data_IF_737383487702
#
_entry.id   IF_737383487702
#
_cell.length_a   1.000
_cell.length_b   1.000
_cell.length_c   1.000
_cell.angle_alpha   90.00
_cell.angle_beta   90.00
_cell.angle_gamma   90.00
#
_symmetry.space_group_name_H-M   'P 1'
#
loop_
_entity.id
_entity.type
_entity.pdbx_description
1 polymer ?
#
# COMPACT_ATOMS: atom_id res chain seq x y z
N UNK A 1 5.45 -36.95 -3.27
CA UNK A 1 6.58 -36.91 -1.65
C UNK A 1 6.95 -37.82 -1.39
N UNK A 2 5.71 -38.29 -0.70
CA UNK A 2 5.65 -39.49 0.48
C UNK A 2 6.65 -40.66 -0.38
N UNK A 3 6.99 -41.35 -1.52
CA UNK A 3 7.75 -42.07 -1.87
C UNK A 3 9.04 -41.82 -1.70
N UNK A 4 9.57 -40.52 -1.72
CA UNK A 4 10.83 -40.17 -1.76
C UNK A 4 11.25 -40.20 -0.61
N UNK A 5 10.60 -39.75 0.67
CA UNK A 5 10.44 -39.90 1.62
C UNK A 5 11.19 -41.70 2.09
N UNK A 6 10.50 -42.39 1.33
CA UNK A 6 10.84 -43.71 1.95
C UNK A 6 11.98 -44.10 1.03
N UNK A 7 12.46 -43.56 0.03
CA UNK A 7 13.45 -43.96 -0.70
C UNK A 7 14.82 -43.51 0.25
N UNK A 8 14.06 -42.14 1.08
CA UNK A 8 15.62 -41.42 1.75
C UNK A 8 15.47 -42.45 3.53
N UNK A 9 14.10 -43.00 3.30
CA UNK A 9 14.46 -43.75 4.83
C UNK A 9 15.52 -45.19 4.69
N UNK A 10 15.33 -45.66 3.55
CA UNK A 10 15.79 -47.01 3.25
C UNK A 10 17.58 -46.68 2.51
N UNK A 11 18.06 -45.97 2.21
CA UNK A 11 19.31 -45.30 1.90
C UNK A 11 19.74 -45.15 3.67
N UNK A 12 19.16 -44.26 5.27
CA UNK A 12 19.72 -44.47 5.79
C UNK A 12 19.57 -45.52 6.81
N UNK A 13 18.80 -46.54 6.35
CA UNK A 13 18.87 -47.62 6.92
C UNK A 13 20.25 -49.26 6.24
N UNK A 14 20.44 -48.83 5.33
CA UNK A 14 21.33 -48.87 4.25
C UNK A 14 20.68 -50.66 3.58
N UNK A 15 19.57 -50.35 3.49
CA UNK A 15 18.81 -51.22 2.45
C UNK A 15 19.30 -51.18 1.21
N UNK A 16 19.40 -52.19 0.43
CA UNK A 16 20.27 -51.76 -1.43
C UNK A 16 18.79 -51.54 -2.15
N UNK A 17 19.36 -50.72 -2.83
CA UNK A 17 18.03 -49.68 -4.27
C UNK A 17 17.05 -50.89 -4.39
N UNK A 18 17.71 -51.82 -5.03
CA UNK A 18 16.63 -53.24 -5.21
C UNK A 18 15.83 -53.37 -4.43
N UNK A 19 16.73 -53.59 -3.02
CA UNK A 19 15.04 -54.09 -2.08
C UNK A 19 14.38 -53.16 -1.72
N UNK A 20 14.86 -51.77 -1.56
CA UNK A 20 14.38 -50.88 -1.60
C UNK A 20 12.74 -50.76 -2.56
N UNK A 21 13.24 -50.73 -4.09
CA UNK A 21 11.96 -50.73 -5.08
C UNK A 21 11.28 -51.84 -4.92
N UNK A 22 11.32 -52.88 -4.60
CA UNK A 22 10.71 -53.94 -3.57
C UNK A 22 9.77 -53.75 -3.13
N UNK A 23 10.31 -53.01 -1.73
CA UNK A 23 9.60 -52.51 -0.53
C UNK A 23 8.63 -51.66 -1.04
N UNK A 24 8.98 -50.96 -2.11
CA UNK A 24 7.96 -49.57 -2.96
C UNK A 24 6.58 -49.96 -3.28
N UNK A 25 7.35 -51.23 -4.12
CA UNK A 25 6.46 -51.80 -5.13
C UNK A 25 4.82 -53.00 -4.07
N UNK A 26 5.40 -53.26 -2.99
CA UNK A 26 4.82 -53.71 -2.07
C UNK A 26 3.86 -53.08 -1.29
N UNK A 27 4.10 -51.67 -0.98
CA UNK A 27 3.52 -50.58 0.11
C UNK A 27 2.73 -49.61 -1.17
N UNK A 28 2.66 -49.67 -1.92
CA UNK A 28 1.97 -48.76 -3.06
C UNK A 28 1.53 -48.79 -4.66
N UNK A 29 1.70 -51.09 -4.36
CA UNK A 29 1.75 -51.38 -6.15
C UNK A 29 1.37 -50.84 -7.02
N UNK A 30 0.62 -50.41 -7.96
CA UNK A 30 0.82 -49.77 -9.30
C UNK A 30 1.00 -47.79 -9.30
N UNK A 31 0.84 -47.76 -8.13
CA UNK A 31 1.30 -46.23 -7.97
C UNK A 31 2.64 -45.89 -7.47
N UNK A 32 3.39 -46.78 -7.86
CA UNK A 32 4.89 -46.74 -7.29
C UNK A 32 5.76 -46.07 -8.49
N UNK A 33 6.66 -45.33 -7.92
CA UNK A 33 7.12 -44.41 -8.77
C UNK A 33 8.52 -45.23 -9.75
N UNK A 34 8.54 -45.38 -11.18
CA UNK A 34 9.23 -46.38 -11.91
C UNK A 34 10.40 -46.53 -11.83
N UNK A 35 10.86 -47.33 -11.75
CA UNK A 35 12.37 -48.17 -11.38
C UNK A 35 13.13 -47.16 -11.47
N UNK A 36 13.61 -46.17 -12.64
CA UNK A 36 14.75 -45.32 -12.87
C UNK A 36 14.32 -43.94 -12.32
N UNK A 37 13.45 -43.41 -12.20
CA UNK A 37 13.06 -42.62 -10.47
C UNK A 37 13.72 -43.08 -8.93
N UNK A 38 13.38 -43.97 -8.63
CA UNK A 38 14.03 -45.08 -7.61
C UNK A 38 14.98 -45.00 -7.40
N UNK A 39 15.71 -45.58 -8.61
CA UNK A 39 17.10 -45.74 -8.99
C UNK A 39 17.45 -43.98 -8.67
N UNK A 40 17.23 -43.09 -9.74
CA UNK A 40 17.89 -41.72 -9.52
C UNK A 40 17.66 -40.94 -8.28
N UNK A 41 16.70 -41.16 -7.35
CA UNK A 41 16.44 -40.52 -6.18
C UNK A 41 17.23 -40.93 -5.27
N UNK A 42 17.28 -42.97 -5.53
CA UNK A 42 18.44 -43.60 -4.05
C UNK A 42 20.06 -42.91 -4.51
N UNK A 43 20.22 -42.83 -6.08
CA UNK A 43 21.73 -42.19 -6.44
C UNK A 43 21.48 -40.73 -5.53
N UNK A 44 20.56 -40.01 -5.63
CA UNK A 44 21.03 -38.71 -5.30
C UNK A 44 21.24 -38.61 -3.55
N UNK A 45 20.44 -39.30 -2.57
CA UNK A 45 20.42 -39.83 -1.44
C UNK A 45 21.87 -40.41 -0.75
N UNK A 46 22.16 -41.26 -1.46
CA UNK A 46 23.34 -41.96 -1.17
C UNK A 46 24.56 -40.70 -1.33
N UNK A 47 24.43 -39.73 -2.84
CA UNK A 47 25.29 -38.77 -2.49
C UNK A 47 25.60 -38.00 -1.66
N UNK A 48 24.68 -37.84 -0.78
CA UNK A 48 24.25 -36.60 0.24
C UNK A 48 23.35 -36.04 0.05
N UNK A 49 22.22 -35.82 -0.67
CA UNK A 49 21.77 -34.91 -0.54
C UNK A 49 20.58 -34.99 0.48
N UNK A 50 20.08 -34.22 1.00
CA UNK A 50 18.57 -34.54 2.14
C UNK A 50 17.46 -34.01 1.60
N UNK A 51 17.43 -33.05 0.79
CA UNK A 51 16.03 -32.42 0.39
C UNK A 51 15.11 -33.42 -0.43
N UNK A 52 13.60 -33.53 -0.34
CA UNK A 52 12.96 -34.54 -1.13
C UNK A 52 12.51 -33.72 -2.36
N UNK A 53 12.41 -32.78 -1.96
CA UNK A 53 11.66 -31.56 -3.15
C UNK A 53 12.01 -31.68 -4.02
N UNK A 54 11.37 -31.14 -5.46
CA UNK A 54 12.14 -31.17 -6.73
C UNK A 54 13.20 -29.66 -6.51
N UNK A 55 13.96 -29.81 -6.92
CA UNK A 55 14.94 -28.34 -7.91
C UNK A 55 14.24 -27.15 -8.03
N UNK A 56 14.86 -26.38 -7.64
CA UNK A 56 14.25 -24.77 -8.60
C UNK A 56 14.58 -25.10 -9.94
N UNK A 57 13.41 -25.31 -10.83
CA UNK A 57 13.35 -25.51 -11.91
C UNK A 57 13.92 -24.22 -12.90
N UNK A 58 14.78 -23.94 -13.48
CA UNK A 58 15.09 -22.89 -14.11
C UNK A 58 13.79 -22.58 -15.25
N UNK A 59 13.24 -21.75 -15.42
CA UNK A 59 11.93 -21.32 -15.88
C UNK A 59 12.25 -21.13 -17.46
N UNK A 60 10.99 -20.75 -18.42
CA UNK A 60 11.58 -20.15 -19.42
C UNK A 60 11.96 -18.85 -19.25
N UNK A 61 13.23 -18.42 -19.71
CA UNK A 61 13.73 -16.68 -19.92
C UNK A 61 12.74 -15.78 -20.31
N UNK A 62 12.35 -14.94 -19.54
CA UNK A 62 11.48 -13.95 -19.84
C UNK A 62 12.26 -12.77 -21.13
N UNK A 63 11.78 -12.95 -22.08
CA UNK A 63 12.94 -11.66 -23.25
C UNK A 63 12.57 -10.11 -22.90
N UNK A 64 11.76 -10.16 -22.12
CA UNK A 64 11.68 -8.75 -22.07
C UNK A 64 12.23 -8.25 -20.48
N UNK A 65 11.96 -8.72 -19.74
CA UNK A 65 12.83 -8.96 -18.11
C UNK A 65 13.91 -8.80 -18.17
N UNK A 66 15.24 -8.80 -19.30
CA UNK A 66 16.47 -8.84 -18.79
C UNK A 66 17.12 -7.65 -17.94
N UNK A 67 18.42 -7.94 -17.45
CA UNK A 67 18.79 -7.06 -17.01
C UNK A 67 19.30 -5.73 -17.34
N UNK A 68 19.71 -5.58 -18.72
CA UNK A 68 19.36 -4.45 -19.41
C UNK A 68 18.67 -3.42 -19.55
N UNK A 69 16.81 -4.18 -19.89
CA UNK A 69 15.81 -3.55 -19.83
C UNK A 69 14.97 -3.08 -18.53
N UNK A 70 15.47 -4.12 -17.24
CA UNK A 70 15.41 -3.08 -15.92
C UNK A 70 16.63 -2.37 -15.26
N UNK A 71 17.67 -2.20 -16.09
CA UNK A 71 18.60 -0.93 -15.75
C UNK A 71 17.73 0.35 -16.38
N UNK A 72 17.52 0.24 -17.97
CA UNK A 72 17.03 1.56 -18.79
C UNK A 72 15.56 1.87 -18.12
N UNK A 73 14.91 0.63 -17.80
CA UNK A 73 13.34 1.26 -16.50
C UNK A 73 13.99 2.01 -16.02
N UNK A 74 15.18 1.79 -15.04
CA UNK A 74 15.59 2.13 -13.71
C UNK A 74 16.51 3.23 -13.97
N UNK A 75 17.12 3.77 -14.83
CA UNK A 75 17.51 5.19 -15.41
C UNK A 75 16.32 6.51 -15.94
N UNK A 76 15.50 5.45 -16.81
CA UNK A 76 13.87 6.52 -17.24
C UNK A 76 13.10 7.10 -15.88
N UNK A 77 12.78 6.07 -14.74
CA UNK A 77 11.68 6.23 -13.83
C UNK A 77 13.08 7.45 -13.18
N UNK A 78 14.61 7.35 -12.35
CA UNK A 78 15.28 7.98 -11.96
C UNK A 78 15.12 9.88 -12.72
N UNK A 79 15.18 9.50 -13.68
CA UNK A 79 15.36 10.87 -14.83
C UNK A 79 14.00 11.85 -14.54
N UNK A 80 12.73 10.85 -14.51
CA UNK A 80 11.49 11.28 -14.43
C UNK A 80 10.58 10.53 -13.59
N UNK A 81 10.16 10.99 -12.01
CA UNK A 81 9.40 10.08 -11.48
C UNK A 81 8.24 9.78 -11.69
N UNK A 82 7.67 10.83 -12.33
CA UNK A 82 5.68 10.90 -12.76
C UNK A 82 5.04 9.87 -14.30
N UNK A 83 6.74 9.43 -14.82
CA UNK A 83 6.35 8.21 -16.31
C UNK A 83 5.35 7.81 -16.03
N UNK A 84 5.02 7.23 -16.74
CA UNK A 84 3.33 6.39 -16.81
C UNK A 84 4.24 4.75 -17.40
N UNK A 85 3.93 3.79 -16.63
CA UNK A 85 4.18 2.41 -17.14
C UNK A 85 3.91 2.08 -18.97
N UNK A 86 3.24 2.81 -19.69
CA UNK A 86 2.79 2.89 -20.54
C UNK A 86 3.63 3.74 -21.18
N UNK A 87 3.94 4.89 -20.93
CA UNK A 87 4.94 5.22 -21.78
C UNK A 87 6.27 4.81 -21.76
N UNK A 88 7.04 4.13 -20.97
CA UNK A 88 8.12 3.32 -20.62
C UNK A 88 8.00 1.83 -21.19
N UNK A 89 7.27 1.39 -21.45
CA UNK A 89 6.53 0.01 -22.10
C UNK A 89 6.74 0.80 -23.82
N UNK A 90 6.36 1.75 -24.24
CA UNK A 90 6.28 2.28 -25.65
C UNK A 90 7.88 2.24 -25.75
N UNK A 91 9.08 3.02 -25.06
CA UNK A 91 9.81 3.37 -25.07
C UNK A 91 10.67 2.40 -25.84
N UNK A 92 10.75 1.32 -24.19
CA UNK A 92 11.62 -0.05 -24.55
C UNK A 92 11.05 -1.03 -25.50
N UNK A 93 9.95 -0.72 -26.14
CA UNK A 93 8.70 -1.71 -27.12
C UNK A 93 8.74 -3.18 -26.14
N UNK A 94 8.70 -3.25 -24.96
CA UNK A 94 8.51 -4.03 -23.62
C UNK A 94 6.57 -4.20 -23.42
N UNK A 95 6.12 -5.57 -23.60
CA UNK A 95 5.18 -5.14 -22.95
C UNK A 95 4.42 -4.49 -21.50
N UNK A 96 3.12 -3.78 -21.96
CA UNK A 96 2.72 -2.90 -20.15
C UNK A 96 2.84 -3.89 -19.31
N UNK A 97 2.71 -5.06 -19.24
CA UNK A 97 2.65 -6.09 -18.06
C UNK A 97 4.15 -6.12 -17.57
N UNK A 98 4.96 -6.89 -18.81
CA UNK A 98 6.72 -6.93 -18.03
C UNK A 98 7.38 -5.44 -17.50
N UNK A 99 6.92 -4.77 -18.09
CA UNK A 99 7.23 -2.80 -17.69
C UNK A 99 6.47 -3.03 -15.90
N UNK A 100 5.20 -2.94 -15.80
CA UNK A 100 4.88 -3.54 -14.26
C UNK A 100 5.42 -4.00 -13.90
N UNK A 101 6.00 -5.67 -14.32
CA UNK A 101 6.56 -6.45 -13.32
C UNK A 101 7.69 -5.73 -12.89
N UNK A 102 8.68 -5.15 -13.70
CA UNK A 102 9.71 -4.60 -13.42
C UNK A 102 9.68 -3.70 -12.67
N UNK A 103 8.74 -2.62 -12.55
CA UNK A 103 8.50 -1.94 -11.65
C UNK A 103 8.13 -2.24 -10.74
N UNK A 104 7.45 -3.04 -10.00
CA UNK A 104 6.89 -3.74 -8.71
C UNK A 104 7.52 -5.12 -8.18
N UNK A 105 8.49 -5.95 -9.40
CA UNK A 105 8.69 -6.75 -8.75
C UNK A 105 10.47 -7.05 -8.69
N UNK A 106 11.15 -6.28 -9.46
CA UNK A 106 12.55 -6.17 -9.65
C UNK A 106 13.07 -4.78 -9.30
N UNK A 107 11.93 -3.90 -9.57
CA UNK A 107 13.00 -2.30 -8.61
C UNK A 107 12.08 -2.48 -7.19
N UNK A 108 11.37 -2.72 -6.81
CA UNK A 108 10.53 -2.62 -5.60
C UNK A 108 9.51 -1.72 -5.19
N UNK A 109 9.51 -0.90 -6.63
CA UNK A 109 8.49 0.33 -6.50
C UNK A 109 7.09 0.17 -6.35
N UNK A 110 6.30 1.78 -6.23
CA UNK A 110 4.69 1.52 -6.04
C UNK A 110 4.61 2.89 -6.26
N UNK A 111 3.83 3.23 -7.16
CA UNK A 111 3.12 4.00 -7.33
C UNK A 111 2.37 4.96 -6.54
N UNK A 112 2.68 6.11 -5.76
CA UNK A 112 2.14 6.61 -4.40
C UNK A 112 1.48 8.15 -5.22
N UNK A 113 0.40 8.81 -4.45
CA UNK A 113 0.03 10.19 -4.91
C UNK A 113 1.02 11.06 -3.73
N UNK A 114 1.01 12.54 -4.46
CA UNK A 114 1.52 13.29 -3.48
C UNK A 114 0.87 13.75 -1.81
N UNK A 115 0.92 13.80 -1.02
CA UNK A 115 0.15 14.02 0.04
C UNK A 115 0.20 16.03 -0.19
N UNK A 116 -1.29 16.47 -0.31
CA UNK A 116 -1.79 18.22 -0.11
C UNK A 116 -1.05 18.62 1.60
N UNK A 117 0.07 19.10 1.15
CA UNK A 117 0.56 20.03 2.49
C UNK A 117 0.40 21.30 2.20
N UNK A 118 -0.57 22.16 3.46
CA UNK A 118 -0.45 23.16 3.38
C UNK A 118 0.60 24.27 2.85
N UNK A 119 1.78 24.16 2.91
CA UNK A 119 2.95 25.06 2.61
C UNK A 119 4.08 23.56 2.57
N UNK A 120 5.22 23.64 2.15
CA UNK A 120 6.59 23.57 2.18
C UNK A 120 7.46 24.19 3.60
N UNK A 121 7.38 24.14 4.70
CA UNK A 121 8.11 24.47 5.46
C UNK A 121 9.73 24.41 5.16
N UNK A 122 10.08 25.86 5.77
CA UNK A 122 11.91 26.38 5.61
C UNK A 122 12.44 25.40 7.19
N UNK A 123 13.68 25.63 6.99
CA UNK A 123 14.22 25.01 8.01
C UNK A 123 14.00 25.75 9.82
N UNK A 124 13.77 27.16 9.69
CA UNK A 124 13.35 28.01 11.16
C UNK A 124 11.90 27.51 11.09
N UNK A 125 10.97 27.48 10.47
CA UNK A 125 9.22 27.17 10.31
C UNK A 125 9.59 25.79 10.61
N UNK A 126 9.88 24.18 10.99
CA UNK A 126 10.49 23.44 11.17
C UNK A 126 10.70 23.45 12.56
N UNK A 127 11.84 24.39 12.68
CA UNK A 127 12.81 24.52 14.02
C UNK A 127 11.13 25.35 14.64
N UNK A 128 10.35 26.39 14.33
CA UNK A 128 9.86 27.31 15.63
C UNK A 128 8.37 25.90 15.63
N UNK A 129 8.26 25.47 14.87
CA UNK A 129 7.30 24.38 15.18
C UNK A 129 7.44 23.45 15.93
N UNK A 130 8.59 22.86 15.79
CA UNK A 130 8.81 21.73 16.87
C UNK A 130 9.21 22.65 18.24
N UNK A 131 9.32 23.50 18.61
CA UNK A 131 10.13 24.02 19.61
C UNK A 131 8.23 24.66 20.59
N UNK A 132 7.49 25.18 19.70
CA UNK A 132 5.80 25.23 19.84
C UNK A 132 5.28 24.48 20.63
N UNK A 133 5.54 22.99 19.87
CA UNK A 133 5.13 21.66 19.99
C UNK A 133 5.93 21.17 21.66
N UNK A 134 6.59 21.19 21.92
CA UNK A 134 7.37 21.09 22.97
C UNK A 134 6.88 21.83 23.93
N UNK A 135 6.92 23.01 23.83
CA UNK A 135 6.54 23.84 25.07
C UNK A 135 4.73 23.32 25.10
N UNK A 136 4.13 23.48 24.64
CA UNK A 136 3.00 23.39 24.80
C UNK A 136 2.15 22.22 25.26
N UNK A 137 3.68 21.07 24.97
CA UNK A 137 3.37 19.71 25.70
C UNK A 137 3.71 19.72 27.11
N UNK A 138 5.07 20.90 27.09
CA UNK A 138 5.34 20.52 28.78
C UNK A 138 4.15 21.71 29.49
N UNK A 139 3.40 22.63 28.75
CA UNK A 139 2.16 23.45 29.69
C UNK A 139 1.71 22.43 29.87
N UNK A 140 1.22 21.32 29.20
CA UNK A 140 0.00 20.49 29.73
C UNK A 140 0.68 19.47 30.63
N UNK A 141 1.70 18.90 30.63
CA UNK A 141 2.33 18.34 31.74
C UNK A 141 2.17 18.94 33.10
N UNK A 142 2.82 20.17 32.77
CA UNK A 142 2.76 21.16 34.17
C UNK A 142 1.41 21.31 34.60
N UNK A 143 0.54 21.50 33.86
CA UNK A 143 -1.36 21.74 34.21
C UNK A 143 -1.88 20.92 33.28
N UNK A 144 -2.47 19.73 33.89
CA UNK A 144 -3.45 19.03 32.94
C UNK A 144 -4.65 19.32 32.65
N UNK A 145 -4.99 20.48 33.43
CA UNK A 145 -6.33 21.07 33.11
C UNK A 145 -5.82 22.37 32.20
N UNK A 146 -4.96 22.68 31.85
CA UNK A 146 -4.30 23.90 30.98
C UNK A 146 -5.71 23.95 29.76
N UNK A 147 -5.66 22.82 28.67
CA UNK A 147 -6.86 22.40 27.54
C UNK A 147 -8.14 22.95 28.39
N UNK A 148 -8.43 22.90 29.43
CA UNK A 148 -10.08 23.21 29.58
C UNK A 148 -9.87 24.67 29.28
N UNK A 149 -8.97 25.60 29.95
CA UNK A 149 -9.19 27.01 30.07
C UNK A 149 -8.93 27.23 28.58
N UNK A 150 -8.94 26.67 27.15
CA UNK A 150 -8.41 27.20 25.63
C UNK A 150 -9.50 27.39 25.68
N UNK A 151 -9.94 28.54 25.08
CA UNK A 151 -10.62 29.28 23.81
C UNK A 151 -10.07 28.78 22.86
N UNK A 152 -10.69 28.92 21.63
CA UNK A 152 -9.83 28.91 20.25
C UNK A 152 -10.94 28.80 19.13
N UNK A 153 -10.86 29.79 18.08
CA UNK A 153 -11.61 30.30 16.94
C UNK A 153 -11.28 29.96 15.69
N UNK A 154 -11.46 29.41 14.59
CA UNK A 154 -10.87 29.92 13.26
C UNK A 154 -12.22 30.04 12.14
N UNK A 155 -12.47 30.59 11.12
CA UNK A 155 -13.39 30.90 10.12
C UNK A 155 -12.93 29.69 8.91
N UNK A 156 -14.49 29.08 8.63
CA UNK A 156 -14.29 28.25 7.62
C UNK A 156 -15.22 28.87 6.65
N UNK A 157 -15.40 28.48 5.30
CA UNK A 157 -15.90 28.99 4.29
C UNK A 157 -17.12 27.83 3.38
N UNK A 158 -18.17 28.17 3.85
CA UNK A 158 -18.67 27.00 3.64
C UNK A 158 -19.71 27.38 2.90
N UNK A 159 -19.65 26.62 1.40
CA UNK A 159 -20.46 26.89 0.22
C UNK A 159 -21.96 26.22 0.26
N UNK A 160 -22.96 26.72 -0.32
CA UNK A 160 -23.97 26.26 -0.99
C UNK A 160 -24.05 25.71 -1.97
N UNK A 161 -24.09 25.08 -3.13
CA UNK A 161 -24.43 24.80 -4.10
C UNK A 161 -26.15 24.00 -3.75
N UNK A 162 -26.54 23.71 -5.10
CA UNK A 162 -27.96 23.26 -5.21
C UNK A 162 -27.45 21.96 -5.67
N UNK A 163 -28.31 20.78 -5.15
CA UNK A 163 -27.95 19.53 -5.24
C UNK A 163 -27.37 18.80 -6.03
N UNK A 164 -28.59 19.48 -7.36
CA UNK A 164 -28.41 19.01 -8.27
C UNK A 164 -27.27 19.03 -9.25
N UNK A 165 -26.47 18.70 -10.38
CA UNK A 165 -25.40 18.85 -11.11
C UNK A 165 -26.28 19.14 -11.78
N UNK A 166 -25.52 20.37 -13.41
CA UNK A 166 -25.69 19.82 -14.66
C UNK A 166 -26.05 18.59 -15.58
N UNK A 167 -25.19 17.64 -14.89
CA UNK A 167 -25.30 15.86 -15.72
C UNK A 167 -26.78 15.07 -14.48
N UNK A 168 -26.88 15.93 -13.38
CA UNK A 168 -28.16 15.11 -12.74
C UNK A 168 -29.49 16.11 -13.14
N UNK A 169 -29.23 17.21 -13.65
CA UNK A 169 -30.56 18.61 -14.14
C UNK A 169 -30.83 17.60 -15.35
N UNK A 170 -29.81 16.11 -16.23
CA UNK A 170 -30.23 15.82 -17.61
C UNK A 170 -31.73 15.54 -17.47
N UNK A 171 -32.79 15.64 -18.57
CA UNK A 171 -33.70 14.97 -18.34
C UNK A 171 -34.03 14.46 -20.19
N UNK A 172 -35.16 13.74 -20.32
CA UNK A 172 -35.58 12.90 -21.55
C UNK A 172 -36.31 13.86 -22.04
N UNK A 173 -36.32 14.08 -23.40
CA UNK A 173 -37.43 15.33 -23.98
C UNK A 173 -37.81 15.17 -25.33
N UNK A 174 -39.02 15.21 -25.88
CA UNK A 174 -39.00 14.95 -27.63
C UNK A 174 -38.39 15.71 -27.99
N UNK A 175 -38.15 15.26 -29.62
CA UNK A 175 -37.58 16.35 -30.50
C UNK A 175 -38.05 17.64 -30.75
N UNK A 176 -39.17 18.03 -30.75
CA UNK A 176 -39.54 19.33 -31.02
C UNK A 176 -39.73 20.20 -29.35
N UNK A 177 -39.25 19.45 -28.14
CA UNK A 177 -39.40 20.29 -26.98
C UNK A 177 -38.17 21.29 -27.19
N UNK A 178 -38.47 22.41 -26.31
CA UNK A 178 -37.04 23.09 -25.82
C UNK A 178 -36.43 22.73 -24.66
N UNK A 179 -35.29 22.89 -24.69
CA UNK A 179 -34.04 22.73 -24.07
C UNK A 179 -34.93 22.86 -22.64
N UNK A 180 -34.98 22.52 -21.50
CA UNK A 180 -35.04 23.51 -20.34
C UNK A 180 -33.69 24.20 -19.68
N UNK A 181 -34.40 25.16 -18.95
CA UNK A 181 -33.17 26.35 -19.14
C UNK A 181 -32.70 26.01 -17.17
N UNK A 182 -32.10 26.10 -17.44
CA UNK A 182 -31.50 26.67 -15.37
C UNK A 182 -31.17 28.03 -15.37
N UNK A 183 -31.31 28.57 -14.46
CA UNK A 183 -30.68 29.79 -14.11
C UNK A 183 -29.00 29.32 -13.39
N UNK A 184 -28.25 30.52 -14.02
CA UNK A 184 -27.00 30.13 -13.61
C UNK A 184 -26.67 31.02 -11.73
N UNK A 185 -26.31 29.86 -11.07
CA UNK A 185 -26.41 29.84 -9.77
C UNK A 185 -25.77 30.95 -8.60
N UNK A 186 -26.69 31.53 -7.91
CA UNK A 186 -26.17 31.84 -7.09
C UNK A 186 -26.12 31.74 -5.74
N UNK A 187 -25.42 31.64 -4.77
CA UNK A 187 -24.82 31.26 -3.34
C UNK A 187 -26.30 31.20 -2.28
N UNK A 188 -26.68 30.03 -2.40
CA UNK A 188 -28.37 29.41 -1.40
C UNK A 188 -28.00 29.74 0.08
N UNK A 189 -29.16 30.30 0.75
CA UNK A 189 -29.55 30.08 2.06
C UNK A 189 -29.74 28.62 2.92
N UNK A 190 -29.91 27.67 1.97
CA UNK A 190 -29.83 26.21 2.07
C UNK A 190 -29.27 25.63 3.56
N UNK A 191 -28.29 25.89 2.79
CA UNK A 191 -27.06 24.87 3.64
C UNK A 191 -26.57 25.76 5.13
N UNK A 192 -27.04 26.66 5.39
CA UNK A 192 -26.69 27.82 6.59
C UNK A 192 -27.09 27.19 7.70
N UNK A 193 -29.03 26.67 7.64
CA UNK A 193 -30.00 25.68 8.60
C UNK A 193 -28.92 24.45 8.22
N UNK A 194 -28.83 23.49 7.14
CA UNK A 194 -27.77 22.12 7.69
C UNK A 194 -26.44 22.35 8.52
N UNK A 195 -25.39 23.16 7.83
CA UNK A 195 -24.70 23.39 8.56
C UNK A 195 -24.16 23.82 10.35
N UNK A 196 -25.54 24.76 10.35
CA UNK A 196 -25.94 24.59 11.72
C UNK A 196 -26.40 23.31 12.82
N UNK A 197 -26.93 22.34 11.86
CA UNK A 197 -27.81 21.57 12.00
C UNK A 197 -26.64 20.48 12.48
N UNK A 198 -25.51 20.20 11.67
CA UNK A 198 -24.46 19.25 11.77
C UNK A 198 -23.83 20.44 13.43
N UNK A 199 -23.35 21.29 13.23
CA UNK A 199 -22.87 21.51 14.27
C UNK A 199 -23.68 21.43 15.26
N UNK A 200 -24.79 21.72 15.85
CA UNK A 200 -25.21 20.95 16.69
C UNK A 200 -25.32 19.77 16.78
N UNK A 201 -24.85 19.05 15.95
CA UNK A 201 -24.82 17.16 16.53
C UNK A 201 -23.57 17.27 17.42
N UNK A 202 -22.61 18.43 17.40
CA UNK A 202 -21.25 17.97 18.02
C UNK A 202 -21.37 18.02 19.69
N UNK A 203 -21.04 16.63 20.04
CA UNK A 203 -21.27 16.63 21.19
C UNK A 203 -19.62 16.61 22.68
N UNK A 204 -19.86 17.60 23.42
CA UNK A 204 -18.85 17.78 24.54
C UNK A 204 -17.96 16.37 24.14
N UNK A 205 -18.05 15.59 24.31
CA UNK A 205 -17.19 14.41 24.20
C UNK A 205 -16.28 14.50 22.64
N UNK A 206 -16.96 15.16 21.61
CA UNK A 206 -16.32 15.19 20.49
C UNK A 206 -15.73 16.16 20.54
N UNK A 207 -16.00 17.45 21.51
CA UNK A 207 -14.92 18.49 21.58
C UNK A 207 -13.28 17.88 22.12
N UNK A 208 -13.78 17.02 23.54
CA UNK A 208 -12.73 16.72 24.39
C UNK A 208 -11.90 16.02 23.60
N UNK A 209 -12.30 14.93 23.13
CA UNK A 209 -11.35 14.17 22.05
C UNK A 209 -10.56 15.15 21.42
N UNK A 210 -11.02 16.73 20.53
CA UNK A 210 -9.83 17.36 19.83
C UNK A 210 -8.80 17.63 20.21
N UNK A 211 -9.42 18.42 21.79
CA UNK A 211 -7.83 18.39 22.47
C UNK A 211 -7.00 16.85 22.95
N UNK A 212 -7.39 15.82 22.77
CA UNK A 212 -6.50 14.65 23.08
C UNK A 212 -5.91 14.15 21.74
N UNK A 213 -6.52 14.69 20.63
CA UNK A 213 -5.97 14.83 18.96
C UNK A 213 -4.85 15.74 18.85
N UNK A 214 -4.82 16.99 19.72
CA UNK A 214 -3.56 18.11 20.02
C UNK A 214 -2.61 17.48 20.27
N UNK A 215 -2.76 16.60 21.37
CA UNK A 215 -1.60 16.39 22.07
C UNK A 215 -0.75 15.44 21.28
N UNK A 216 -2.00 14.36 21.05
CA UNK A 216 -1.03 13.67 19.64
C UNK A 216 -0.26 14.05 18.46
N UNK A 217 -1.32 15.17 18.33
CA UNK A 217 -0.63 15.97 16.88
C UNK A 217 0.85 16.82 17.30
N UNK A 218 0.79 17.18 18.43
CA UNK A 218 2.51 17.70 18.89
C UNK A 218 3.05 16.76 18.81
N UNK A 219 3.20 15.77 19.56
CA UNK A 219 3.84 14.57 19.73
C UNK A 219 4.60 14.35 17.72
N UNK A 220 3.46 13.93 17.01
CA UNK A 220 3.81 13.59 15.46
C UNK A 220 4.58 14.89 15.16
N UNK A 221 4.31 16.12 15.85
CA UNK A 221 4.75 16.84 14.45
C UNK A 221 6.72 17.02 15.55
N UNK A 222 6.63 16.57 16.64
CA UNK A 222 7.96 16.54 17.30
C UNK A 222 9.27 15.25 15.88
N UNK A 223 8.20 14.50 15.99
CA UNK A 223 8.46 13.28 15.69
C UNK A 223 8.96 13.12 14.09
N UNK A 224 7.84 13.92 13.69
CA UNK A 224 8.00 14.40 11.93
C UNK A 224 9.50 15.55 12.42
N UNK A 225 10.09 16.22 12.78
CA UNK A 225 11.13 16.99 12.78
C UNK A 225 10.15 18.16 12.37
N UNK A 226 9.62 18.62 12.57
CA UNK A 226 8.50 19.82 12.09
C UNK A 226 7.97 19.71 10.85
N UNK A 227 7.90 18.92 10.07
CA UNK A 227 7.49 18.80 8.75
C UNK A 227 5.63 18.60 9.20
N UNK A 228 4.72 18.51 7.80
CA UNK A 228 3.36 18.14 7.62
C UNK A 228 3.46 17.14 7.63
N UNK A 229 2.30 15.85 8.19
CA UNK A 229 2.00 15.01 7.89
C UNK A 229 0.31 14.79 7.88
N UNK A 230 0.12 13.97 7.11
CA UNK A 230 -1.36 13.54 6.29
C UNK A 230 -0.95 12.11 5.97
N UNK A 231 -2.33 11.30 6.99
CA UNK A 231 -2.23 10.19 6.62
C UNK A 231 -1.15 9.00 7.42
N UNK A 232 -0.10 9.68 7.39
CA UNK A 232 0.93 8.93 7.83
C UNK A 232 1.25 8.35 9.45
N UNK A 233 1.64 6.88 9.43
CA UNK A 233 1.62 5.79 10.27
C UNK A 233 3.01 6.35 11.13
N UNK A 234 2.83 7.55 12.02
CA UNK A 234 3.65 8.08 13.02
C UNK A 234 3.49 7.08 14.40
N UNK A 235 4.08 6.36 14.92
CA UNK A 235 3.79 5.71 15.93
C UNK A 235 4.16 6.64 17.02
N UNK A 236 3.49 7.33 18.07
CA UNK A 236 4.04 7.93 19.22
C UNK A 236 4.84 6.54 20.64
N UNK A 237 5.74 7.05 20.45
CA UNK A 237 6.10 5.80 21.92
C UNK A 237 5.21 6.43 22.88
N UNK A 238 4.48 5.86 24.06
CA UNK A 238 4.26 6.38 24.99
C UNK A 238 5.17 6.27 26.20
#
# INVERSE_FOLDING_TARGET
MDQRICIKFCVKNKIKCADAFRMLTVAYGEATLDRSNVYRWYKMFSEGREDVNDEERAGRPSTSTTDENIDEVKKIVLANRRITVREVAEDLNISIGSCHSIFTNDLGMRRVVAKFVPKLPNFDQKQHRINIAKELLDSVRDDPNVLQRVITGDESWVYGYDVETKAQSSQWKLPHEPRSKKVRQVRSNVKETASKEELNKITKNDFLKCFEDWKKRWHKCIISDGDYFEGDKIHIHE
#
